data_IF_482517161346
#
_entry.id   IF_482517161346
#
_cell.length_a   1.000
_cell.length_b   1.000
_cell.length_c   1.000
_cell.angle_alpha   90.00
_cell.angle_beta   90.00
_cell.angle_gamma   90.00
#
_symmetry.space_group_name_H-M   'P 1'
#
loop_
_entity.id
_entity.type
_entity.pdbx_description
1 polymer ?
#
# COMPACT_ATOMS: atom_id res chain seq x y z
N UNK A 1 5.83 -9.07 57.07
CA UNK A 1 5.49 -9.47 55.88
C UNK A 1 5.32 -8.26 54.98
N UNK A 2 6.40 -8.10 53.61
CA UNK A 2 6.74 -7.02 52.84
C UNK A 2 5.93 -7.40 51.92
N UNK A 3 4.76 -7.14 51.61
CA UNK A 3 3.72 -6.88 50.19
C UNK A 3 4.97 -7.01 48.39
N UNK A 4 4.58 -7.76 47.97
CA UNK A 4 5.60 -7.57 46.68
C UNK A 4 4.66 -6.65 45.70
N UNK A 5 5.67 -5.60 45.07
CA UNK A 5 5.15 -4.58 44.26
C UNK A 5 5.27 -5.32 43.16
N UNK A 6 4.71 -5.80 41.99
CA UNK A 6 3.79 -6.47 40.74
C UNK A 6 4.98 -5.51 40.27
N UNK A 7 5.87 -6.02 39.54
CA UNK A 7 6.60 -4.51 38.22
C UNK A 7 5.85 -4.89 36.82
N UNK A 8 5.12 -3.62 36.35
CA UNK A 8 4.69 -3.37 34.99
C UNK A 8 5.43 -4.08 33.84
N UNK A 9 4.81 -5.12 33.44
CA UNK A 9 5.87 -5.49 32.20
C UNK A 9 5.55 -4.49 31.17
N UNK A 10 6.89 -3.62 31.02
CA UNK A 10 7.29 -3.52 30.02
C UNK A 10 7.17 -3.82 28.83
N UNK A 11 6.08 -3.38 27.52
CA UNK A 11 6.12 -3.83 26.67
C UNK A 11 7.04 -3.63 26.38
N UNK A 12 8.18 -4.06 25.74
CA UNK A 12 9.55 -4.13 25.02
C UNK A 12 8.32 -3.36 23.44
N UNK A 13 8.84 -2.49 23.18
CA UNK A 13 8.60 -1.72 21.58
C UNK A 13 9.75 -2.48 20.77
N UNK A 14 9.83 -3.45 20.33
CA UNK A 14 10.58 -4.61 19.39
C UNK A 14 9.74 -4.48 18.31
N UNK A 15 9.35 -3.26 17.68
CA UNK A 15 9.10 -3.33 16.56
C UNK A 15 9.76 -2.20 15.71
N UNK A 16 10.29 -2.68 14.58
CA UNK A 16 11.68 -2.13 13.66
C UNK A 16 11.20 -1.09 13.55
N UNK A 17 12.02 -0.38 13.17
CA UNK A 17 11.68 1.20 12.55
C UNK A 17 10.60 0.88 11.11
N UNK A 18 9.89 1.83 11.36
CA UNK A 18 9.27 1.40 9.74
C UNK A 18 9.80 2.02 8.34
N UNK A 19 9.43 0.22 7.32
CA UNK A 19 10.36 0.75 5.89
C UNK A 19 9.95 1.60 5.23
N UNK A 20 10.23 1.90 4.49
CA UNK A 20 9.78 3.33 3.10
C UNK A 20 9.28 2.34 1.63
N UNK A 21 8.81 2.59 1.08
CA UNK A 21 8.53 2.45 -0.35
C UNK A 21 7.78 3.62 -1.12
N UNK A 22 8.30 4.16 -2.16
CA UNK A 22 8.12 4.71 -3.24
C UNK A 22 8.56 4.25 -4.33
N UNK A 23 6.85 4.46 -5.33
CA UNK A 23 6.78 3.70 -6.48
C UNK A 23 6.47 4.99 -7.25
N UNK A 24 5.80 5.21 -8.83
CA UNK A 24 5.26 6.07 -9.57
C UNK A 24 4.89 5.38 -10.84
N UNK A 25 4.02 6.25 -11.69
CA UNK A 25 3.26 5.61 -13.40
C UNK A 25 2.81 6.39 -13.59
N UNK A 26 2.81 6.77 -14.76
CA UNK A 26 2.22 7.54 -15.69
C UNK A 26 0.94 7.15 -15.79
N UNK A 27 -0.03 7.96 -15.98
CA UNK A 27 -1.46 8.11 -16.54
C UNK A 27 -1.37 9.36 -17.83
N UNK A 28 -1.70 8.59 -18.77
CA UNK A 28 -1.66 9.68 -20.06
C UNK A 28 -2.88 10.40 -20.21
N UNK A 29 -3.31 11.00 -19.56
CA UNK A 29 -4.22 11.89 -19.08
C UNK A 29 -4.48 13.03 -18.50
N UNK A 30 -4.57 14.75 -18.49
CA UNK A 30 -4.30 15.89 -17.72
C UNK A 30 -4.80 15.37 -16.30
N UNK A 31 -4.33 16.32 -15.42
CA UNK A 31 -4.13 16.18 -14.24
C UNK A 31 -5.56 16.43 -13.48
N UNK A 32 -6.57 17.52 -13.89
CA UNK A 32 -7.86 17.29 -13.71
C UNK A 32 -8.48 16.42 -14.05
N UNK A 33 -8.11 15.92 -15.39
CA UNK A 33 -9.42 14.59 -15.62
C UNK A 33 -8.78 13.52 -15.06
N UNK A 34 -7.56 13.62 -14.36
CA UNK A 34 -7.34 12.14 -13.51
C UNK A 34 -7.99 12.27 -12.25
N UNK A 35 -7.52 13.72 -11.62
CA UNK A 35 -9.06 13.68 -9.98
C UNK A 35 -9.65 13.55 -10.47
N UNK A 36 -10.47 14.11 -11.52
CA UNK A 36 -12.37 13.72 -11.75
C UNK A 36 -12.05 12.07 -11.73
N UNK A 37 -11.85 11.57 -12.54
CA UNK A 37 -11.58 10.12 -12.74
C UNK A 37 -11.57 9.11 -11.24
N UNK A 38 -10.69 9.78 -10.87
CA UNK A 38 -10.14 9.00 -9.44
C UNK A 38 -11.03 9.03 -8.85
N UNK A 39 -11.43 10.49 -8.35
CA UNK A 39 -12.81 10.91 -7.45
C UNK A 39 -14.44 10.28 -7.55
N UNK A 40 -14.25 10.06 -8.83
CA UNK A 40 -16.05 9.64 -9.49
C UNK A 40 -15.74 8.13 -9.64
N UNK A 41 -14.94 7.68 -9.92
CA UNK A 41 -14.88 5.85 -10.84
C UNK A 41 -14.04 5.44 -9.91
N UNK A 42 -13.39 5.87 -8.98
CA UNK A 42 -12.31 5.00 -7.54
C UNK A 42 -12.91 5.24 -6.56
N UNK A 43 -13.82 4.46 -6.28
CA UNK A 43 -14.17 4.45 -4.55
C UNK A 43 -13.31 3.41 -3.54
N UNK A 44 -13.45 3.44 -2.28
CA UNK A 44 -12.05 2.84 -1.57
C UNK A 44 -12.42 1.27 -1.86
N UNK A 45 -13.62 0.86 -1.80
CA UNK A 45 -14.08 -0.45 -2.29
C UNK A 45 -13.42 -1.23 -3.13
N UNK A 46 -13.30 -0.25 -4.59
CA UNK A 46 -12.30 -0.69 -5.69
C UNK A 46 -10.73 -0.36 -5.70
N UNK A 47 -10.63 0.69 -4.64
CA UNK A 47 -9.33 0.62 -4.42
C UNK A 47 -8.31 -0.45 -3.44
N UNK A 48 -9.03 -1.16 -2.92
CA UNK A 48 -9.05 -2.45 -1.61
C UNK A 48 -9.15 -3.63 -2.45
N UNK A 49 -9.93 -3.37 -3.38
CA UNK A 49 -9.85 -5.27 -4.93
C UNK A 49 -8.33 -4.44 -5.03
N UNK A 50 -8.38 -3.39 -5.69
CA UNK A 50 -7.24 -3.12 -6.86
C UNK A 50 -5.47 -3.91 -5.56
N UNK A 51 -5.64 -3.19 -4.48
CA UNK A 51 -4.44 -4.06 -3.55
C UNK A 51 -4.19 -5.46 -3.58
N UNK A 52 -5.76 -5.87 -3.14
CA UNK A 52 -6.30 -7.24 -2.59
C UNK A 52 -5.42 -8.31 -4.38
N UNK A 53 -5.99 -7.79 -5.92
CA UNK A 53 -5.02 -8.32 -6.55
C UNK A 53 -3.92 -8.55 -6.86
N UNK A 54 -3.71 -6.90 -6.30
CA UNK A 54 -2.00 -7.18 -6.36
C UNK A 54 -1.21 -8.17 -5.69
N UNK A 55 -1.49 -7.91 -4.49
CA UNK A 55 -1.14 -9.08 -3.62
C UNK A 55 -1.37 -10.87 -4.15
N UNK A 56 -2.61 -10.90 -4.37
CA UNK A 56 -2.61 -12.13 -4.95
C UNK A 56 -2.00 -12.87 -5.99
N UNK A 57 -1.69 -11.58 -7.36
CA UNK A 57 -0.96 -11.54 -8.35
C UNK A 57 0.66 -12.17 -7.91
N UNK A 58 1.05 -11.71 -7.03
CA UNK A 58 2.28 -11.49 -6.58
C UNK A 58 3.24 -12.65 -5.33
N UNK A 59 2.01 -13.23 -4.76
CA UNK A 59 2.09 -13.84 -3.95
C UNK A 59 2.72 -15.17 -4.13
N UNK A 60 2.73 -15.78 -5.54
CA UNK A 60 3.77 -16.79 -5.96
C UNK A 60 5.11 -16.62 -6.37
N UNK A 61 5.59 -15.26 -5.83
CA UNK A 61 6.93 -15.05 -5.68
C UNK A 61 7.48 -15.63 -4.51
N UNK A 62 6.70 -15.51 -3.33
CA UNK A 62 6.88 -16.04 -1.54
C UNK A 62 6.99 -17.24 -1.72
N UNK A 63 6.19 -18.21 -2.47
CA UNK A 63 5.85 -19.42 -2.22
C UNK A 63 7.53 -20.14 -3.08
N UNK A 64 8.03 -19.51 -4.55
CA UNK A 64 8.97 -19.79 -4.92
C UNK A 64 9.99 -19.86 -4.74
N UNK A 65 10.30 -18.89 -3.38
CA UNK A 65 11.51 -18.64 -2.35
C UNK A 65 11.96 -19.60 -1.61
N UNK A 66 10.90 -20.61 -1.70
CA UNK A 66 11.21 -21.65 -0.49
C UNK A 66 11.16 -21.62 0.94
N UNK A 67 10.04 -20.27 1.10
CA UNK A 67 9.60 -20.08 2.83
C UNK A 67 8.76 -20.86 2.86
N UNK A 68 9.12 -22.09 3.99
CA UNK A 68 8.07 -22.98 4.33
C UNK A 68 6.63 -22.95 5.07
N UNK A 69 6.47 -21.24 5.40
CA UNK A 69 5.52 -20.96 6.69
C UNK A 69 4.54 -19.92 5.51
N UNK A 70 4.67 -19.41 4.25
CA UNK A 70 3.85 -18.38 3.47
C UNK A 70 3.08 -19.70 2.59
N UNK A 71 3.23 -20.52 2.97
CA UNK A 71 2.12 -21.64 1.58
C UNK A 71 0.80 -20.62 2.02
N UNK A 72 0.00 -19.87 2.87
CA UNK A 72 -1.17 -19.06 2.53
C UNK A 72 -0.79 -17.70 2.58
N UNK A 73 -0.12 -17.10 2.33
CA UNK A 73 -0.44 -15.84 2.04
C UNK A 73 -1.56 -15.28 0.81
N UNK A 74 -3.04 -15.20 0.71
CA UNK A 74 -3.66 -15.20 -0.04
C UNK A 74 -4.24 -13.78 0.78
N UNK A 75 -4.35 -12.54 0.22
CA UNK A 75 -5.01 -11.79 0.78
C UNK A 75 -6.62 -11.69 0.45
N UNK A 76 -7.31 -12.02 1.88
CA UNK A 76 -8.48 -12.87 2.26
C UNK A 76 -8.85 -10.87 2.28
N UNK A 77 -9.07 -10.05 3.41
CA UNK A 77 -9.40 -8.84 3.50
C UNK A 77 -8.30 -7.76 3.26
N UNK A 78 -8.76 -6.87 2.61
CA UNK A 78 -7.69 -5.65 3.15
C UNK A 78 -9.17 -4.25 3.34
N UNK A 79 -8.40 -3.95 4.10
CA UNK A 79 -9.00 -2.75 5.01
C UNK A 79 -8.72 -1.36 4.66
N UNK A 80 -9.00 -0.87 3.63
CA UNK A 80 -8.72 0.50 3.05
C UNK A 80 -9.02 2.19 3.83
N UNK A 81 -8.63 2.79 4.06
CA UNK A 81 -8.94 4.08 4.13
C UNK A 81 -8.47 5.20 3.03
N UNK A 82 -9.37 6.43 2.83
CA UNK A 82 -9.17 6.82 2.13
C UNK A 82 -8.96 8.59 3.16
N UNK A 83 -8.07 9.35 2.70
CA UNK A 83 -8.52 10.98 3.58
C UNK A 83 -8.13 11.58 2.60
N UNK A 84 -8.90 12.91 2.33
CA UNK A 84 -8.16 13.55 1.41
C UNK A 84 -7.26 14.60 2.01
N UNK A 85 -6.23 15.00 1.36
CA UNK A 85 -5.37 15.93 1.89
C UNK A 85 -5.25 17.67 1.79
N UNK A 86 -4.96 17.16 0.61
CA UNK A 86 -4.69 18.69 -0.51
C UNK A 86 -5.54 18.66 -2.13
N UNK A 87 -5.82 19.36 -2.42
CA UNK A 87 -6.37 19.72 -3.77
C UNK A 87 -5.46 20.98 -4.16
N UNK A 88 -4.94 20.91 -5.20
CA UNK A 88 -3.83 22.12 -5.66
C UNK A 88 -4.41 22.34 -7.12
N UNK A 89 -4.09 23.14 -7.50
CA UNK A 89 -4.37 23.24 -9.02
C UNK A 89 -3.86 22.22 -10.25
N UNK A 90 -2.27 21.95 -9.54
CA UNK A 90 -1.24 20.99 -10.78
C UNK A 90 -1.21 19.57 -10.07
N UNK A 91 -2.09 19.57 -8.45
CA UNK A 91 -1.97 18.19 -8.05
C UNK A 91 -2.69 17.96 -7.03
N UNK A 92 -3.29 16.73 -6.85
CA UNK A 92 -3.85 16.19 -5.45
C UNK A 92 -3.13 14.99 -4.40
N UNK A 93 -3.28 15.68 -3.42
CA UNK A 93 -2.70 14.30 -2.42
C UNK A 93 -3.77 13.79 -1.88
N UNK A 94 -3.36 12.19 -1.32
CA UNK A 94 -4.85 11.68 -0.93
C UNK A 94 -4.21 10.91 -0.09
N UNK A 95 -4.37 10.43 1.08
CA UNK A 95 -3.73 9.74 2.14
C UNK A 95 -4.36 8.48 1.93
N UNK A 96 -3.75 7.63 2.27
CA UNK A 96 -4.02 6.12 1.79
C UNK A 96 -3.51 4.97 2.70
N UNK A 97 -4.59 4.41 3.64
CA UNK A 97 -3.78 3.46 4.89
C UNK A 97 -4.30 2.09 4.24
N UNK A 98 -3.76 1.38 4.21
CA UNK A 98 -4.48 -0.47 3.89
C UNK A 98 -3.97 -1.17 5.41
N UNK A 99 -4.77 -2.17 5.51
CA UNK A 99 -4.34 -3.23 6.96
C UNK A 99 -5.09 -4.49 6.34
N UNK A 100 -4.02 -5.28 6.52
CA UNK A 100 -4.14 -7.00 6.17
C UNK A 100 -5.01 -7.20 7.09
N UNK A 101 -5.66 -8.64 7.43
CA UNK A 101 -6.07 -9.59 8.35
C UNK A 101 -4.87 -9.80 9.29
N UNK A 102 -3.81 -9.44 9.44
CA UNK A 102 -2.44 -9.33 10.13
C UNK A 102 -1.47 -10.54 9.47
N UNK A 103 -2.00 -11.13 8.57
CA UNK A 103 -0.32 -11.45 7.40
C UNK A 103 0.18 -10.69 6.83
N UNK A 104 -0.41 -9.76 5.55
CA UNK A 104 -0.41 -8.69 5.09
C UNK A 104 0.53 -7.19 5.74
N UNK A 105 1.71 -6.92 5.45
CA UNK A 105 2.31 -5.30 5.78
C UNK A 105 1.30 -4.61 5.88
N UNK A 106 0.85 -3.69 6.60
CA UNK A 106 0.13 -2.55 6.42
C UNK A 106 0.95 -1.46 6.27
N UNK A 107 0.13 -0.78 5.43
CA UNK A 107 0.67 0.84 4.41
C UNK A 107 0.09 1.79 5.07
N UNK A 108 0.77 3.29 5.66
CA UNK A 108 0.51 4.52 5.65
C UNK A 108 1.54 5.33 4.39
N UNK A 109 0.67 5.23 3.62
CA UNK A 109 1.27 6.39 2.72
C UNK A 109 0.21 7.94 1.66
N UNK A 110 1.30 8.23 0.94
CA UNK A 110 -0.15 9.47 0.32
C UNK A 110 0.19 8.91 -0.90
N UNK A 111 -0.57 9.32 -1.79
CA UNK A 111 -0.53 9.07 -3.43
C UNK A 111 -1.07 10.32 -3.73
N UNK A 112 0.13 11.05 -4.25
CA UNK A 112 0.38 12.19 -5.28
C UNK A 112 0.08 11.85 -6.86
N UNK A 113 -1.33 12.80 -6.93
CA UNK A 113 -1.14 13.13 -8.69
C UNK A 113 -0.46 14.08 -9.11
N UNK A 114 -0.19 14.18 -10.05
CA UNK A 114 1.15 15.48 -9.89
C UNK A 114 1.17 15.85 -11.80
N UNK A 115 0.73 17.01 -11.74
CA UNK A 115 0.78 17.28 -13.45
C UNK A 115 2.21 17.12 -13.70
N UNK A 116 2.52 16.37 -15.05
CA UNK A 116 3.72 16.36 -15.55
C UNK A 116 3.38 16.38 -17.43
N UNK A 117 3.23 17.95 -17.81
CA UNK A 117 2.88 18.75 -18.95
C UNK A 117 1.55 19.22 -18.64
N UNK A 118 0.96 18.87 -19.81
CA UNK A 118 -0.33 18.94 -20.35
C UNK A 118 -1.40 17.93 -20.36
N UNK A 119 -0.92 16.88 -20.61
CA UNK A 119 -1.56 15.50 -21.03
C UNK A 119 -1.57 14.05 -20.27
N UNK A 120 -0.27 14.35 -19.15
CA UNK A 120 0.18 13.58 -18.81
C UNK A 120 0.00 13.89 -16.93
N UNK A 121 -0.18 13.04 -16.10
CA UNK A 121 -0.44 13.01 -14.69
C UNK A 121 0.85 11.89 -14.09
N UNK A 122 1.19 11.93 -13.51
CA UNK A 122 2.45 11.25 -12.50
C UNK A 122 1.20 10.86 -11.42
N UNK A 123 1.14 9.71 -11.10
CA UNK A 123 0.77 8.85 -9.38
C UNK A 123 1.81 8.71 -8.90
N UNK A 124 2.55 9.11 -8.37
CA UNK A 124 3.17 9.01 -7.15
C UNK A 124 2.68 8.09 -5.66
N UNK A 125 2.99 7.44 -5.07
CA UNK A 125 3.03 6.53 -3.95
C UNK A 125 3.93 6.57 -2.99
N UNK A 126 4.41 7.17 -1.61
CA UNK A 126 4.75 7.16 -1.28
C UNK A 126 4.95 6.56 0.24
N UNK A 127 4.60 6.00 1.27
CA UNK A 127 4.82 5.73 2.35
C UNK A 127 5.76 4.70 3.53
N UNK A 128 5.09 4.73 4.33
CA UNK A 128 6.12 3.73 5.42
C UNK A 128 4.66 2.28 5.62
N UNK A 129 5.79 1.35 5.56
CA UNK A 129 4.58 -0.17 6.06
C UNK A 129 5.57 -0.69 7.06
N UNK A 130 5.07 -1.35 7.61
CA UNK A 130 4.95 -2.23 9.01
C UNK A 130 4.71 -4.03 8.73
N UNK A 131 5.83 -4.91 8.91
CA UNK A 131 5.88 -5.97 8.65
C UNK A 131 4.45 -6.75 9.19
N UNK A 132 4.49 -7.90 9.41
CA UNK A 132 3.32 -8.31 10.13
C UNK A 132 4.19 -8.91 11.39
N UNK A 133 3.67 -9.06 12.40
CA UNK A 133 3.92 -9.35 14.06
C UNK A 133 5.10 -10.87 13.78
N UNK A 134 4.56 -11.62 12.93
CA UNK A 134 5.35 -12.84 12.60
C UNK A 134 6.82 -13.02 11.93
N UNK A 135 7.00 -11.80 11.19
CA UNK A 135 7.82 -11.44 10.16
C UNK A 135 9.53 -11.08 11.43
N UNK A 136 10.68 -11.52 11.39
CA UNK A 136 11.36 -10.49 12.24
C UNK A 136 12.21 -10.07 10.23
N UNK A 137 12.24 -8.85 10.82
CA UNK A 137 12.98 -7.43 9.78
C UNK A 137 14.39 -7.92 9.05
N UNK A 138 15.43 -8.73 9.82
CA UNK A 138 16.33 -9.21 9.16
C UNK A 138 16.42 -10.57 9.11
N UNK A 139 15.14 -11.47 8.60
CA UNK A 139 15.32 -12.57 8.47
C UNK A 139 15.70 -12.32 6.84
N UNK A 140 15.41 -13.72 6.39
CA UNK A 140 15.31 -13.52 4.93
C UNK A 140 13.59 -13.44 4.47
N UNK A 141 12.85 -13.65 5.35
CA UNK A 141 11.31 -13.69 4.94
C UNK A 141 10.95 -11.93 4.74
N UNK A 142 11.83 -11.20 5.56
CA UNK A 142 11.90 -9.89 5.91
C UNK A 142 12.29 -9.37 4.71
N UNK A 143 13.49 -9.67 4.28
CA UNK A 143 13.98 -9.03 2.90
C UNK A 143 12.87 -9.40 1.59
N UNK A 144 12.65 -10.49 1.64
CA UNK A 144 12.11 -11.60 0.74
C UNK A 144 10.12 -10.13 0.80
N UNK A 145 9.46 -10.00 1.97
CA UNK A 145 8.18 -9.06 1.42
C UNK A 145 8.72 -7.52 1.37
N UNK A 146 9.98 -6.99 1.54
CA UNK A 146 10.51 -6.14 1.25
C UNK A 146 10.26 -6.07 -0.21
N UNK A 147 10.96 -6.63 -0.79
CA UNK A 147 10.85 -7.05 -2.76
C UNK A 147 9.50 -7.06 -2.95
N UNK A 148 8.66 -8.16 -2.47
CA UNK A 148 7.31 -7.85 -2.50
C UNK A 148 6.71 -6.75 -2.51
N UNK A 149 6.69 -5.76 -1.47
CA UNK A 149 5.84 -4.98 -1.35
C UNK A 149 6.73 -3.88 -2.61
N UNK A 150 7.44 -3.98 -3.16
CA UNK A 150 7.55 -3.12 -3.96
C UNK A 150 6.80 -3.40 -5.08
N UNK A 151 7.13 -4.88 -5.72
CA UNK A 151 6.08 -5.30 -6.95
C UNK A 151 4.47 -5.05 -6.52
N UNK A 152 4.28 -5.21 -5.14
CA UNK A 152 3.06 -5.13 -4.88
C UNK A 152 2.33 -3.44 -5.32
N UNK A 153 3.09 -2.99 -4.81
CA UNK A 153 2.99 -1.11 -5.42
C UNK A 153 2.54 -0.75 -6.63
N UNK A 154 3.43 -1.57 -7.23
CA UNK A 154 4.13 -1.04 -9.10
C UNK A 154 2.60 -1.55 -9.56
N UNK A 155 2.10 -2.73 -9.34
CA UNK A 155 1.13 -3.62 -9.62
C UNK A 155 -0.07 -2.54 -9.51
N UNK A 156 -0.56 -2.65 -7.90
CA UNK A 156 -1.19 -1.63 -7.76
C UNK A 156 -1.44 -0.44 -8.67
N UNK A 157 -0.69 0.26 -8.71
CA UNK A 157 -0.57 1.69 -9.43
C UNK A 157 -0.62 1.46 -11.06
N UNK A 158 0.04 0.22 -11.37
CA UNK A 158 -0.51 0.09 -12.71
C UNK A 158 -2.12 -0.40 -12.91
N UNK A 159 -2.52 -0.84 -12.17
CA UNK A 159 -3.88 -1.18 -12.19
C UNK A 159 -4.92 0.22 -12.05
N UNK A 160 -4.52 0.66 -10.97
CA UNK A 160 -4.93 1.79 -10.97
C UNK A 160 -5.36 3.29 -11.95
N UNK A 161 -3.91 3.24 -12.62
CA UNK A 161 -3.87 4.06 -13.67
C UNK A 161 -4.92 3.40 -14.55
N UNK A 162 -4.75 1.74 -14.97
CA UNK A 162 -5.68 1.65 -16.28
C UNK A 162 -7.31 1.51 -15.84
N UNK A 163 -7.81 1.81 -14.48
CA UNK A 163 -8.89 2.15 -14.34
C UNK A 163 -8.98 2.99 -14.26
N UNK A 164 -8.41 4.18 -13.98
CA UNK A 164 -8.66 5.59 -14.27
C UNK A 164 -8.90 5.69 -15.73
N UNK A 165 -8.20 5.54 -16.98
CA UNK A 165 -7.94 5.65 -17.88
C UNK A 165 -9.27 4.11 -19.25
N UNK A 166 -9.53 3.69 -18.36
CA UNK A 166 -10.39 3.08 -19.12
C UNK A 166 -11.87 3.39 -18.48
N UNK A 167 -12.09 3.90 -17.71
CA UNK A 167 -13.46 4.51 -17.50
C UNK A 167 -13.92 5.79 -17.41
N UNK A 168 -14.34 5.88 -18.47
CA UNK A 168 -14.92 7.83 -19.38
C UNK A 168 -16.12 7.93 -18.11
N UNK A 169 -15.43 9.26 -17.52
CA UNK A 169 -16.17 9.67 -16.70
C UNK A 169 -17.50 10.22 -17.07
N UNK A 170 -19.01 10.19 -17.19
CA UNK A 170 -19.97 11.06 -18.16
C UNK A 170 -19.77 12.56 -17.49
#
# INVERSE_FOLDING_TARGET
>A
MPQGASEPHAKNPVNGAPMFVHDFVAVPLPVDETVRSFTTCVPAHVMAELVRSAWNADAPILVSAGTSGLHEISARTVHLELSRHRLRHDAAIIGLQWRGDGWLPSLDADLELVAFGHECTHLHLMGRYELPHWVDRFSTEGSLIQRVMVVVVRTFLSDLSDVITRTPCP
#
